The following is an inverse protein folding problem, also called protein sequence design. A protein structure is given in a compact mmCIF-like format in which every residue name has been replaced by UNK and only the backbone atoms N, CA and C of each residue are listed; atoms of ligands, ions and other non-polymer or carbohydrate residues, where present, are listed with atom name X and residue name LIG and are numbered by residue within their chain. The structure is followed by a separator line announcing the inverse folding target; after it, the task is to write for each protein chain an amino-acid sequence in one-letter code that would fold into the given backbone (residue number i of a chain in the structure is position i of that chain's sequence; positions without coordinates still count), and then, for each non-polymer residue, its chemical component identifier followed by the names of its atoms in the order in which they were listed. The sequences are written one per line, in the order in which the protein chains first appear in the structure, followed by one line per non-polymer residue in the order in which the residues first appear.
data_IF_168735943416
#
_entry.id   IF_168735943416
#
_cell.length_a   1.000
_cell.length_b   1.000
_cell.length_c   1.000
_cell.angle_alpha   90.00
_cell.angle_beta   90.00
_cell.angle_gamma   90.00
#
_symmetry.space_group_name_H-M   'P 1'
#
loop_
_entity.id
_entity.type
_entity.pdbx_description
1 polymer ?
#
# COMPACT_ATOMS: atom_id res chain seq x y z
N UNK A 1 1.24 -4.86 9.32
CA UNK A 1 0.25 -4.40 8.17
C UNK A 1 1.09 -2.99 7.72
N UNK A 2 2.06 -3.37 6.83
CA UNK A 2 3.03 -2.14 6.31
C UNK A 2 2.27 -1.85 4.84
N UNK A 3 1.68 -2.41 4.31
CA UNK A 3 1.05 -2.28 2.87
C UNK A 3 0.07 -1.51 2.33
N UNK A 4 -1.27 -1.04 3.39
CA UNK A 4 -2.30 -0.71 3.15
C UNK A 4 -2.52 0.43 3.57
N UNK A 5 -1.67 1.50 4.34
CA UNK A 5 -1.48 2.50 4.72
C UNK A 5 -0.49 3.67 3.76
N UNK A 6 -0.92 4.73 3.44
CA UNK A 6 -0.30 5.80 2.84
C UNK A 6 -0.77 7.05 3.58
N UNK A 7 0.48 8.42 4.39
CA UNK A 7 0.00 9.60 4.17
C UNK A 7 -0.69 9.95 2.83
N UNK A 8 -1.18 11.15 2.97
CA UNK A 8 -1.59 11.95 1.91
C UNK A 8 -2.09 12.98 2.08
N UNK A 9 -2.05 13.68 3.21
CA UNK A 9 -1.98 15.01 3.25
C UNK A 9 -2.24 15.61 4.68
N UNK A 10 -1.78 16.95 5.22
CA UNK A 10 -2.43 17.56 6.63
C UNK A 10 -4.04 18.36 6.20
N UNK A 11 -4.79 17.86 7.07
CA UNK A 11 -5.78 19.24 7.28
C UNK A 11 -5.71 19.98 8.51
N UNK A 12 -6.63 21.30 8.57
CA UNK A 12 -5.95 22.07 9.57
C UNK A 12 -7.25 22.04 9.85
N UNK A 13 -8.05 22.29 11.47
CA UNK A 13 -9.27 22.48 11.87
C UNK A 13 -9.10 23.29 13.29
N UNK A 14 -9.51 24.63 13.65
CA UNK A 14 -9.41 25.35 14.32
C UNK A 14 -7.45 25.55 14.96
N UNK A 15 -6.93 25.66 13.77
CA UNK A 15 -5.53 25.46 14.10
C UNK A 15 -4.81 24.08 14.76
N UNK A 16 -5.62 23.18 15.12
CA UNK A 16 -5.01 21.93 15.26
C UNK A 16 -4.98 21.07 13.72
N UNK A 17 -3.84 20.47 13.78
CA UNK A 17 -3.11 19.62 12.16
C UNK A 17 -3.82 18.14 12.64
N UNK A 18 -4.76 17.74 11.32
CA UNK A 18 -5.06 16.50 11.66
C UNK A 18 -3.84 16.07 10.26
N UNK A 19 -3.16 14.83 10.52
CA UNK A 19 -2.93 13.96 9.20
C UNK A 19 -3.45 12.88 8.67
N UNK A 20 -3.86 13.36 7.17
CA UNK A 20 -4.26 12.31 6.95
C UNK A 20 -3.50 10.71 6.30
N UNK A 21 -4.30 10.04 6.32
CA UNK A 21 -3.61 8.83 5.81
C UNK A 21 -5.37 8.18 5.25
N UNK A 22 -5.04 7.33 3.82
CA UNK A 22 -5.59 6.51 3.20
C UNK A 22 -5.59 4.96 3.55
N UNK A 23 -6.12 4.52 3.74
CA UNK A 23 -6.31 2.80 3.73
C UNK A 23 -7.22 2.00 2.57
N UNK A 24 -7.06 1.09 2.65
CA UNK A 24 -7.64 0.12 1.42
C UNK A 24 -8.46 -0.39 2.59
N UNK A 25 -10.02 -0.25 2.02
CA UNK A 25 -11.11 -0.56 2.49
C UNK A 25 -11.41 -2.24 2.82
N UNK A 26 -10.50 -2.37 2.56
CA UNK A 26 -10.59 -4.06 1.74
C UNK A 26 -9.79 -4.94 2.25
N UNK A 27 -10.12 -6.02 2.75
CA UNK A 27 -9.10 -6.72 3.46
C UNK A 27 -8.05 -7.68 2.24
N UNK A 28 -7.69 -7.15 1.37
CA UNK A 28 -6.80 -7.12 -0.39
C UNK A 28 -5.44 -8.26 0.35
N UNK A 29 -4.91 -7.92 1.45
CA UNK A 29 -3.74 -8.43 1.67
C UNK A 29 -3.79 -8.82 3.29
N UNK A 30 -3.78 -10.08 3.14
CA UNK A 30 -3.54 -10.76 4.39
C UNK A 30 -2.20 -11.77 4.42
N UNK A 31 -1.79 -11.75 3.60
CA UNK A 31 -0.32 -12.59 3.63
C UNK A 31 0.32 -11.86 2.67
N UNK A 32 1.62 -12.21 2.05
CA UNK A 32 2.56 -11.50 1.08
C UNK A 32 2.29 -11.59 -0.58
N UNK A 33 1.68 -12.96 -0.37
CA UNK A 33 1.29 -13.18 -1.61
C UNK A 33 0.00 -12.96 -2.48
N UNK A 34 -0.72 -11.95 -1.44
CA UNK A 34 -2.22 -11.85 -1.60
C UNK A 34 -1.28 -10.61 -2.29
N UNK A 35 -0.54 -9.89 -2.57
CA UNK A 35 0.09 -8.34 -3.27
C UNK A 35 -0.08 -8.84 -5.09
N UNK A 36 -0.17 -9.87 -5.29
CA UNK A 36 0.18 -10.24 -6.49
C UNK A 36 -1.35 -10.08 -7.40
N UNK A 37 -2.26 -9.71 -6.17
CA UNK A 37 -3.53 -9.48 -6.76
C UNK A 37 -4.02 -8.00 -7.06
N UNK A 38 -3.44 -7.27 -6.24
CA UNK A 38 -3.55 -6.09 -6.34
C UNK A 38 -4.09 -5.78 -7.83
N UNK A 39 -5.49 -4.83 -7.81
CA UNK A 39 -5.93 -4.40 -9.03
C UNK A 39 -4.91 -3.18 -9.61
N UNK A 40 -4.72 -2.58 -10.55
CA UNK A 40 -3.92 -1.23 -10.88
C UNK A 40 -4.80 -0.45 -11.94
N UNK A 41 -4.50 0.50 -11.68
CA UNK A 41 -5.77 0.76 -13.63
C UNK A 41 -5.05 1.10 -14.09
N UNK A 42 -5.41 0.73 -15.59
CA UNK A 42 -4.21 0.65 -16.83
C UNK A 42 -4.62 2.40 -17.44
N UNK A 43 -3.77 3.05 -17.98
CA UNK A 43 -3.63 4.22 -18.83
C UNK A 43 -4.70 3.85 -19.94
N UNK A 44 -4.81 2.20 -20.68
CA UNK A 44 -5.56 2.16 -21.43
C UNK A 44 -7.23 1.97 -21.35
N UNK A 45 -7.55 2.00 -19.87
CA UNK A 45 -8.29 2.06 -19.93
C UNK A 45 -9.45 0.44 -19.01
N UNK A 46 -8.85 0.09 -18.56
CA UNK A 46 -8.94 -1.06 -17.51
C UNK A 46 -8.18 -1.61 -16.34
N UNK A 47 -8.51 -2.24 -15.35
CA UNK A 47 -7.81 -2.66 -14.44
C UNK A 47 -7.15 -3.98 -14.30
N UNK A 48 -5.99 -4.46 -14.26
CA UNK A 48 -4.91 -5.27 -13.92
C UNK A 48 -4.32 -5.86 -13.18
N UNK A 49 -4.03 -6.80 -12.56
CA UNK A 49 -3.57 -7.32 -11.76
C UNK A 49 -1.86 -6.91 -12.00
N UNK A 50 -1.56 -6.45 -10.61
CA UNK A 50 -0.25 -6.41 -10.23
C UNK A 50 1.07 -7.25 -10.78
N UNK A 51 0.93 -8.59 -10.79
CA UNK A 51 1.27 -9.43 -11.63
C UNK A 51 1.65 -9.70 -13.37
N UNK A 52 0.53 -9.03 -13.42
CA UNK A 52 0.79 -8.62 -14.93
C UNK A 52 1.62 -7.83 -15.36
N UNK A 53 2.60 -6.75 -14.28
CA UNK A 53 3.45 -5.95 -14.92
C UNK A 53 4.64 -5.94 -13.71
N UNK A 54 4.50 -6.82 -12.72
CA UNK A 54 5.55 -6.84 -11.98
C UNK A 54 5.69 -8.08 -11.12
N UNK A 55 6.82 -9.00 -10.79
CA UNK A 55 7.08 -10.11 -10.11
C UNK A 55 6.97 -9.41 -8.34
N UNK A 56 6.15 -10.49 -7.26
CA UNK A 56 6.80 -10.17 -6.11
C UNK A 56 7.31 -11.47 -5.89
N UNK A 57 8.50 -11.06 -4.87
CA UNK A 57 9.31 -12.04 -4.11
C UNK A 57 9.58 -11.73 -2.69
N UNK A 58 9.10 -12.49 -1.99
CA UNK A 58 9.34 -12.70 -0.46
C UNK A 58 11.06 -12.74 -0.21
N UNK A 59 11.23 -12.08 0.71
CA UNK A 59 12.57 -12.54 1.11
C UNK A 59 12.92 -12.15 2.27
N UNK A 60 13.51 -12.12 3.34
CA UNK A 60 14.12 -12.35 4.46
C UNK A 60 15.25 -11.61 4.83
N UNK A 61 14.99 -10.23 6.05
CA UNK A 61 16.00 -9.48 6.25
C UNK A 61 15.92 -9.21 8.08
N UNK A 62 16.86 -8.36 8.44
CA UNK A 62 16.69 -7.90 9.70
C UNK A 62 15.92 -6.91 10.04
N UNK A 63 15.01 -6.47 10.73
CA UNK A 63 14.04 -5.63 10.91
C UNK A 63 14.58 -4.13 11.85
N UNK A 64 15.57 -4.32 12.67
CA UNK A 64 16.81 -3.29 13.27
C UNK A 64 17.94 -3.39 12.45
N UNK A 65 19.06 -2.37 12.26
CA UNK A 65 19.85 -2.17 12.07
C UNK A 65 20.32 -1.21 13.35
N UNK A 66 21.41 -1.72 14.41
CA UNK A 66 21.46 -1.22 15.20
C UNK A 66 23.00 -0.68 14.88
N UNK A 67 23.54 0.73 15.56
CA UNK A 67 24.83 1.06 14.92
C UNK A 67 25.09 1.77 16.35
#
# INVERSE_FOLDING_TARGET
AYSDGAYVDEFFLDDDKIDMFLYSTRDVIRQPQDIDKVMLYSSSGGMVPLSAVASVRETVNTESIRR
#
